data_IF_262456944501
#
_entry.id   IF_262456944501
#
_cell.length_a   1.000
_cell.length_b   1.000
_cell.length_c   1.000
_cell.angle_alpha   90.00
_cell.angle_beta   90.00
_cell.angle_gamma   90.00
#
_symmetry.space_group_name_H-M   'P 1'
#
loop_
_entity.id
_entity.type
_entity.pdbx_description
1 polymer ?
#
# COMPACT_ATOMS: atom_id res chain seq x y z
N UNK A 1 4.48 10.62 -1.29
CA UNK A 1 5.77 10.44 -2.47
C UNK A 1 6.18 9.39 -2.42
N UNK A 2 6.58 9.00 -4.21
CA UNK A 2 7.10 7.71 -4.48
C UNK A 2 8.32 7.42 -4.78
N UNK A 3 8.88 6.46 -4.03
CA UNK A 3 10.21 6.61 -3.42
C UNK A 3 10.55 4.70 -4.09
N UNK A 4 10.35 4.60 -5.10
CA UNK A 4 11.11 3.56 -6.02
C UNK A 4 12.72 3.51 -6.35
N UNK A 5 12.91 3.88 -6.14
CA UNK A 5 14.67 3.97 -6.84
C UNK A 5 15.64 4.08 -5.69
N UNK A 6 15.55 4.10 -4.15
CA UNK A 6 16.34 4.07 -3.07
C UNK A 6 17.31 2.38 -2.93
N UNK A 7 16.45 1.90 -3.45
CA UNK A 7 17.73 0.11 -3.33
C UNK A 7 17.65 -0.17 -4.74
N UNK A 8 17.43 0.72 -6.02
CA UNK A 8 18.07 0.30 -7.45
C UNK A 8 18.90 1.31 -7.39
N UNK A 9 18.93 2.33 -6.70
CA UNK A 9 20.19 3.15 -7.27
C UNK A 9 21.07 2.55 -6.18
N UNK A 10 20.90 1.77 -4.94
CA UNK A 10 22.67 1.30 -4.47
C UNK A 10 23.87 1.33 -5.38
N UNK A 11 24.61 1.77 -5.05
CA UNK A 11 25.91 1.70 -5.88
C UNK A 11 26.45 0.17 -5.53
N UNK A 12 27.08 -0.38 -6.59
CA UNK A 12 27.81 -1.86 -6.94
C UNK A 12 28.67 -2.10 -5.77
N UNK A 13 29.21 -0.84 -5.23
CA UNK A 13 30.37 -0.91 -3.96
C UNK A 13 29.41 -0.68 -2.59
N UNK A 14 29.52 -1.80 -1.62
CA UNK A 14 28.99 -1.44 -0.90
C UNK A 14 29.77 -0.77 0.31
N UNK A 15 31.16 -0.15 0.06
CA UNK A 15 31.46 0.75 0.74
C UNK A 15 31.20 2.32 0.29
N UNK A 16 30.32 2.23 -0.55
CA UNK A 16 29.68 3.57 -1.32
C UNK A 16 27.95 3.76 -0.77
N UNK A 17 27.76 2.82 0.11
CA UNK A 17 26.66 2.47 0.48
C UNK A 17 25.97 3.72 1.57
N UNK A 18 27.00 3.64 2.64
CA UNK A 18 26.51 4.58 3.65
C UNK A 18 26.28 6.37 2.90
N UNK A 19 27.36 6.76 2.18
CA UNK A 19 27.03 8.30 1.40
C UNK A 19 25.90 8.16 0.47
N UNK A 20 25.78 7.12 0.08
CA UNK A 20 24.82 7.16 -0.86
C UNK A 20 23.62 7.56 0.05
N UNK A 21 23.42 6.86 0.58
CA UNK A 21 21.80 6.26 1.55
C UNK A 21 21.95 7.76 2.41
N UNK A 22 22.61 8.39 2.57
CA UNK A 22 22.66 9.52 3.50
C UNK A 22 22.26 11.10 2.49
N UNK A 23 23.00 11.05 1.82
CA UNK A 23 22.46 11.67 0.44
C UNK A 23 20.99 11.45 0.14
N UNK A 24 20.43 10.65 0.02
CA UNK A 24 19.39 10.01 -0.62
C UNK A 24 18.00 10.55 0.51
N UNK A 25 18.62 9.70 1.75
CA UNK A 25 17.94 10.01 3.11
C UNK A 25 17.21 12.11 3.06
N UNK A 26 18.55 12.51 2.58
CA UNK A 26 18.81 14.08 3.11
C UNK A 26 17.38 14.85 1.68
N UNK A 27 17.90 14.30 0.85
CA UNK A 27 16.89 14.42 -0.39
C UNK A 27 15.53 14.65 -0.50
N UNK A 28 14.97 12.84 0.16
CA UNK A 28 13.80 13.06 0.63
C UNK A 28 12.87 13.49 1.66
N UNK A 29 13.74 13.71 2.98
CA UNK A 29 13.27 14.75 3.72
C UNK A 29 13.22 15.81 3.56
N UNK A 30 14.24 16.66 2.50
CA UNK A 30 14.17 18.06 1.87
C UNK A 30 12.90 18.12 1.05
N UNK A 31 12.29 17.17 -0.10
CA UNK A 31 11.15 17.22 -0.55
C UNK A 31 10.00 17.44 0.62
N UNK A 32 9.72 16.72 1.66
CA UNK A 32 8.77 16.12 2.50
C UNK A 32 8.60 17.86 3.29
N UNK A 33 9.66 18.40 3.87
CA UNK A 33 9.90 19.74 4.34
C UNK A 33 9.05 20.46 3.54
N UNK A 34 8.40 21.47 4.84
CA UNK A 34 7.43 23.00 4.09
C UNK A 34 6.00 22.13 4.56
N UNK A 35 5.58 21.35 4.59
CA UNK A 35 4.72 20.77 5.03
C UNK A 35 3.30 21.12 5.83
N UNK A 36 2.35 21.42 6.37
CA UNK A 36 1.76 21.50 7.45
C UNK A 36 2.13 20.25 8.95
N UNK A 37 2.37 20.45 9.96
CA UNK A 37 2.70 19.38 10.77
C UNK A 37 1.37 18.47 10.95
N UNK A 38 -0.09 18.83 10.15
CA UNK A 38 -1.20 17.85 10.23
C UNK A 38 -0.96 17.23 8.92
N UNK A 39 0.36 17.13 7.93
CA UNK A 39 0.18 16.79 6.74
C UNK A 39 0.65 15.46 6.59
N UNK A 40 0.18 14.15 6.81
CA UNK A 40 0.70 12.85 6.69
C UNK A 40 1.70 12.78 5.36
N UNK A 41 2.70 12.32 5.66
CA UNK A 41 3.47 12.13 4.36
C UNK A 41 3.83 10.04 4.43
N UNK A 42 3.32 9.97 3.34
CA UNK A 42 3.30 8.16 2.81
C UNK A 42 4.37 8.20 2.05
N UNK A 43 5.10 7.06 1.78
CA UNK A 43 5.95 6.91 0.71
C UNK A 43 5.73 5.43 0.29
N UNK A 44 6.33 4.74 -0.69
CA UNK A 44 6.30 3.39 -1.05
C UNK A 44 7.40 2.83 -1.44
N UNK A 45 7.98 1.92 -0.77
CA UNK A 45 8.87 1.07 -1.14
C UNK A 45 8.66 -0.40 -1.99
N UNK A 46 8.93 0.02 -3.23
CA UNK A 46 8.76 -1.88 -4.33
C UNK A 46 10.25 -2.37 -4.62
N UNK A 47 10.10 -3.48 -4.65
CA UNK A 47 10.49 -4.22 -4.85
C UNK A 47 11.29 -4.45 -3.24
N UNK A 48 10.92 -5.76 -2.94
CA UNK A 48 11.29 -6.11 -1.08
C UNK A 48 12.60 -6.73 -0.56
N UNK A 49 13.72 -6.28 -1.03
CA UNK A 49 14.51 -6.59 0.06
C UNK A 49 15.39 -5.50 -0.02
N UNK A 50 14.78 -4.81 1.58
CA UNK A 50 15.33 -3.84 2.18
C UNK A 50 15.94 -3.57 3.62
N UNK A 51 15.95 -5.33 3.98
CA UNK A 51 16.69 -5.23 5.57
C UNK A 51 18.06 -5.00 5.32
N UNK A 52 18.82 -4.50 4.74
CA UNK A 52 20.08 -4.10 5.02
C UNK A 52 20.16 -2.54 4.50
N UNK A 53 18.91 -1.98 4.49
CA UNK A 53 19.05 -0.24 4.63
C UNK A 53 17.68 -0.07 5.10
N UNK A 54 17.13 -0.68 6.13
CA UNK A 54 16.31 -0.53 6.74
C UNK A 54 16.19 0.52 7.93
N UNK A 55 17.33 0.91 8.28
CA UNK A 55 17.80 1.95 8.74
C UNK A 55 17.75 3.15 8.47
N UNK A 56 18.16 3.27 6.64
CA UNK A 56 18.16 4.50 5.94
C UNK A 56 16.86 4.47 5.83
N UNK A 57 15.58 3.57 5.64
CA UNK A 57 14.04 4.00 5.28
C UNK A 57 13.53 4.31 6.36
N UNK A 58 13.86 4.10 7.52
CA UNK A 58 13.60 4.58 9.06
C UNK A 58 13.81 6.66 9.25
N UNK A 59 15.30 6.36 8.41
CA UNK A 59 15.87 7.89 8.68
C UNK A 59 14.83 8.34 7.45
N UNK A 60 14.01 8.59 6.45
CA UNK A 60 13.69 8.92 5.71
C UNK A 60 12.43 9.74 6.96
N UNK A 61 11.92 8.77 7.54
CA UNK A 61 10.89 9.85 8.27
C UNK A 61 9.59 9.97 8.17
N UNK A 62 9.26 9.18 7.03
CA UNK A 62 7.62 9.28 6.65
C UNK A 62 7.02 8.54 7.73
N UNK A 63 5.58 9.50 7.62
CA UNK A 63 4.46 9.26 8.73
C UNK A 63 4.28 7.27 8.73
N UNK A 64 4.34 7.59 7.60
CA UNK A 64 3.61 5.63 6.63
C UNK A 64 4.50 5.46 5.55
N UNK A 65 5.08 4.07 5.66
CA UNK A 65 5.57 3.44 4.47
C UNK A 65 4.27 2.26 4.14
N UNK A 66 4.15 1.81 2.73
CA UNK A 66 3.53 1.16 2.30
C UNK A 66 4.83 0.58 1.50
N UNK A 67 4.62 -1.02 1.71
CA UNK A 67 5.49 -2.16 1.32
C UNK A 67 4.97 -3.47 0.49
N UNK A 68 5.55 -3.95 -0.80
CA UNK A 68 5.52 -4.81 -1.20
C UNK A 68 5.10 -6.57 -0.67
N UNK A 69 4.43 -6.59 0.36
CA UNK A 69 4.12 -8.46 0.66
C UNK A 69 3.45 -9.57 0.61
N UNK A 70 2.40 -9.28 -0.37
CA UNK A 70 1.59 -10.24 -0.28
C UNK A 70 1.60 -11.60 -0.48
N UNK A 71 2.60 -11.16 -2.19
CA UNK A 71 3.36 -12.12 -2.35
C UNK A 71 4.38 -13.43 -1.74
N UNK A 72 5.17 -12.71 -0.13
CA UNK A 72 5.28 -13.42 0.69
C UNK A 72 5.08 -14.07 1.81
N UNK A 73 3.41 -13.93 1.44
CA UNK A 73 2.68 -14.13 3.11
C UNK A 73 3.17 -13.21 4.10
N UNK A 74 3.54 -12.04 4.02
CA UNK A 74 3.89 -11.40 5.23
C UNK A 74 5.50 -11.86 5.59
N UNK A 75 6.04 -13.03 5.36
CA UNK A 75 7.14 -13.47 5.30
C UNK A 75 8.80 -11.87 5.77
N UNK A 76 8.15 -11.20 4.62
CA UNK A 76 8.80 -9.34 4.30
C UNK A 76 9.26 -9.03 6.13
N UNK A 77 7.88 -9.34 6.48
CA UNK A 77 8.14 -8.32 8.38
C UNK A 77 8.63 -8.87 9.28
N UNK A 78 9.44 -10.06 9.02
CA UNK A 78 10.01 -10.87 10.03
C UNK A 78 11.24 -9.81 10.40
N UNK A 79 11.84 -8.74 8.96
CA UNK A 79 12.71 -7.92 9.54
C UNK A 79 12.10 -6.90 11.29
N UNK A 80 11.17 -7.03 11.19
CA UNK A 80 10.74 -6.39 12.55
C UNK A 80 10.32 -6.84 13.79
N UNK A 81 10.73 -8.27 13.54
CA UNK A 81 10.93 -8.82 15.02
C UNK A 81 12.24 -8.56 15.50
N UNK A 82 13.15 -8.14 15.10
CA UNK A 82 14.29 -7.34 15.50
C UNK A 82 14.91 -6.03 15.54
N UNK A 83 14.13 -5.28 14.38
CA UNK A 83 14.09 -4.06 14.20
C UNK A 83 12.95 -3.31 14.31
N UNK A 84 13.25 -2.54 15.62
CA UNK A 84 11.70 -1.44 16.08
C UNK A 84 11.60 -0.22 14.68
N UNK A 85 10.90 -0.13 13.99
CA UNK A 85 10.53 0.77 12.89
C UNK A 85 10.11 1.39 13.76
N UNK A 86 9.92 2.66 13.55
CA UNK A 86 9.43 3.97 14.60
C UNK A 86 8.14 4.20 13.97
N UNK A 87 7.99 4.01 12.67
CA UNK A 87 6.42 4.60 12.18
C UNK A 87 5.17 3.96 11.95
N UNK A 88 4.81 3.99 11.19
CA UNK A 88 3.30 3.71 10.42
C UNK A 88 3.93 2.41 9.52
N UNK A 89 3.16 1.57 9.12
CA UNK A 89 3.40 0.70 8.16
C UNK A 89 2.16 0.14 7.11
N UNK A 90 2.15 0.07 5.94
CA UNK A 90 1.03 -0.64 4.86
C UNK A 90 1.72 -1.58 4.15
N UNK A 91 1.70 -3.02 4.84
CA UNK A 91 1.91 -3.97 4.07
C UNK A 91 0.81 -4.46 2.97
N UNK A 92 1.80 -4.83 1.61
CA UNK A 92 0.76 -4.91 0.77
C UNK A 92 -0.57 -6.49 0.48
N UNK A 93 -1.51 -6.20 0.50
CA UNK A 93 -2.30 -7.33 0.57
C UNK A 93 -2.77 -7.92 -0.53
N UNK A 94 -2.25 -6.80 -2.11
CA UNK A 94 -3.25 -7.32 -3.39
C UNK A 94 -1.60 -7.22 -4.20
N UNK A 95 -1.58 -8.51 -4.85
CA UNK A 95 -0.43 -8.48 -5.76
C UNK A 95 -1.46 -7.87 -7.19
N UNK A 96 -0.77 -6.95 -7.25
CA UNK A 96 -1.34 -6.05 -8.64
C UNK A 96 -0.82 -6.73 -9.99
N UNK A 97 -0.09 -7.53 -10.23
CA UNK A 97 0.44 -8.43 -10.96
C UNK A 97 -0.66 -9.64 -11.70
N UNK A 98 -1.36 -10.04 -10.36
CA UNK A 98 -2.51 -10.53 -10.44
C UNK A 98 -4.02 -10.48 -10.88
N UNK A 99 -4.12 -11.18 -12.10
CA UNK A 99 -5.99 -10.42 -12.27
C UNK A 99 -6.67 -10.97 -10.99
N UNK A 100 -6.04 -11.94 -9.95
CA UNK A 100 -6.98 -12.32 -9.04
C UNK A 100 -7.74 -11.21 -8.23
N UNK A 101 -8.51 -11.39 -7.70
CA UNK A 101 -9.21 -9.72 -6.64
C UNK A 101 -9.43 -10.50 -5.66
N UNK A 102 -8.23 -10.19 -4.14
CA UNK A 102 -8.15 -11.06 -2.72
C UNK A 102 -9.68 -10.74 -2.39
N UNK A 103 -10.15 -11.56 -1.38
CA UNK A 103 -11.62 -11.73 -0.66
C UNK A 103 -10.98 -10.87 0.59
N UNK A 104 -12.29 -10.72 0.89
CA UNK A 104 -12.22 -9.76 2.63
C UNK A 104 -11.50 -11.13 3.22
N UNK A 105 -11.38 -12.22 3.19
CA UNK A 105 -10.99 -13.11 4.48
C UNK A 105 -9.62 -13.49 4.18
N UNK A 106 -9.06 -12.86 2.57
CA UNK A 106 -7.93 -13.50 2.33
C UNK A 106 -6.91 -11.77 2.95
N UNK A 107 -7.43 -10.82 2.67
CA UNK A 107 -6.99 -9.48 3.48
C UNK A 107 -6.86 -9.86 4.73
N UNK A 108 -7.69 -10.12 5.35
CA UNK A 108 -8.18 -10.16 7.20
C UNK A 108 -7.21 -11.26 7.54
N UNK A 109 -6.65 -12.39 6.77
CA UNK A 109 -5.67 -13.21 7.32
C UNK A 109 -4.48 -12.80 7.05
N UNK A 110 -3.78 -12.23 5.96
CA UNK A 110 -2.86 -11.61 5.86
C UNK A 110 -2.14 -10.23 7.01
N UNK A 111 -3.24 -9.68 7.40
CA UNK A 111 -3.05 -9.01 8.25
C UNK A 111 -2.97 -8.82 9.64
N UNK A 112 -3.54 -9.75 10.07
CA UNK A 112 -3.32 -10.47 11.06
C UNK A 112 -2.37 -11.10 11.44
N UNK A 113 -1.87 -11.76 10.34
CA UNK A 113 -0.31 -12.02 10.47
C UNK A 113 0.64 -11.05 10.33
N UNK A 114 0.28 -9.83 9.54
CA UNK A 114 1.20 -8.95 9.98
C UNK A 114 0.66 -8.25 11.44
N UNK A 115 -0.35 -8.21 12.39
CA UNK A 115 -0.36 -7.42 13.25
C UNK A 115 0.38 -8.58 14.54
N UNK A 116 0.53 -9.91 14.33
CA UNK A 116 1.51 -10.50 15.12
C UNK A 116 3.21 -9.77 15.55
N UNK A 117 3.37 -9.13 14.54
CA UNK A 117 4.44 -8.27 14.80
C UNK A 117 4.66 -6.54 14.65
N UNK A 118 3.63 -5.84 14.18
CA UNK A 118 3.50 -4.99 14.18
C UNK A 118 2.51 -4.31 15.05
N UNK A 119 1.98 -3.52 16.01
CA UNK A 119 0.89 -2.92 16.49
C UNK A 119 -0.70 -2.26 15.38
N UNK A 120 -1.17 -3.09 15.69
CA UNK A 120 -2.73 -2.64 14.64
C UNK A 120 -2.78 -1.46 14.70
N UNK A 121 -2.16 -0.41 15.04
CA UNK A 121 -2.70 0.65 15.25
C UNK A 121 -1.69 1.51 14.16
N UNK A 122 -0.98 0.93 13.37
CA UNK A 122 0.28 0.98 13.12
C UNK A 122 0.16 0.82 11.86
N UNK A 123 -0.98 -0.11 11.40
CA UNK A 123 -1.15 -1.20 10.20
C UNK A 123 -2.11 -0.15 9.06
N UNK A 124 -2.03 -0.19 8.21
CA UNK A 124 -2.19 -0.09 6.99
C UNK A 124 -2.84 -1.25 6.06
N UNK A 125 -4.20 -1.22 5.33
CA UNK A 125 -4.53 -2.00 4.22
C UNK A 125 -4.16 -1.15 2.91
N UNK A 126 -2.99 -1.81 2.13
CA UNK A 126 -2.88 -1.15 1.26
C UNK A 126 -2.80 -2.47 -0.20
N UNK A 127 -2.66 -2.06 -1.47
CA UNK A 127 -2.16 -3.21 -2.55
C UNK A 127 -0.76 -3.18 -2.34
N UNK A 128 -0.28 -4.01 -2.98
CA UNK A 128 1.49 -4.29 -3.44
C UNK A 128 2.13 -2.77 -3.73
N UNK A 129 1.67 -1.95 -4.60
CA UNK A 129 2.06 -1.08 -5.04
C UNK A 129 0.55 -0.37 -6.16
N UNK A 130 1.08 0.62 -7.14
CA UNK A 130 0.26 1.37 -7.82
C UNK A 130 -0.49 0.27 -8.31
N UNK A 131 -1.90 0.61 -8.75
CA UNK A 131 -2.81 0.19 -9.56
C UNK A 131 -3.12 0.10 -10.57
N UNK A 132 -2.57 1.13 -11.39
CA UNK A 132 -2.41 1.67 -13.11
C UNK A 132 -2.31 1.09 -13.90
N UNK A 133 -1.98 -0.57 -13.30
CA UNK A 133 -2.04 -1.64 -14.39
C UNK A 133 -3.15 -2.56 -14.56
N UNK A 134 -4.34 -2.48 -13.86
CA UNK A 134 -4.88 -2.99 -13.68
C UNK A 134 -6.33 -2.03 -13.93
N UNK A 135 -7.72 -2.60 -14.46
CA UNK A 135 -8.64 -2.52 -15.00
C UNK A 135 -9.87 -1.83 -14.08
N UNK A 136 -10.86 -1.04 -14.36
CA UNK A 136 -11.62 -0.47 -13.24
C UNK A 136 -12.49 -1.38 -12.96
N UNK A 137 -12.59 -2.49 -13.60
CA UNK A 137 -13.29 -4.10 -13.09
C UNK A 137 -12.73 -4.71 -12.25
N UNK A 138 -11.56 -4.72 -12.35
CA UNK A 138 -10.65 -5.51 -10.71
C UNK A 138 -10.41 -4.18 -9.83
N UNK A 139 -9.83 -3.00 -9.91
CA UNK A 139 -9.79 -1.77 -8.98
C UNK A 139 -10.75 -1.99 -8.23
N UNK A 140 -12.02 -1.70 -8.82
CA UNK A 140 -13.36 -1.41 -7.84
C UNK A 140 -13.91 -2.25 -6.51
N UNK A 141 -13.69 -3.89 -7.30
CA UNK A 141 -13.88 -4.64 -6.12
C UNK A 141 -13.01 -4.84 -5.00
N UNK A 142 -11.44 -4.87 -6.08
CA UNK A 142 -10.46 -4.84 -4.98
C UNK A 142 -10.13 -3.69 -3.69
N UNK A 143 -10.44 -2.38 -4.42
CA UNK A 143 -10.42 -1.40 -3.10
C UNK A 143 -12.13 -2.05 -1.94
N UNK A 144 -12.71 -1.80 -2.72
CA UNK A 144 -14.17 -2.74 -1.91
C UNK A 144 -13.72 -3.70 -1.01
N UNK A 145 -13.44 -4.87 -1.30
CA UNK A 145 -12.41 -5.61 -0.25
C UNK A 145 -11.46 -5.42 0.61
N UNK A 146 -10.33 -4.48 0.58
CA UNK A 146 -9.32 -3.75 1.41
C UNK A 146 -10.26 -2.60 2.13
N UNK A 147 -11.58 -2.47 1.93
CA UNK A 147 -11.99 -1.03 3.14
C UNK A 147 -12.85 -2.36 3.73
N UNK A 148 -13.38 -3.27 3.46
CA UNK A 148 -14.31 -4.32 4.19
C UNK A 148 -12.80 -4.70 5.01
N UNK A 149 -12.66 -5.28 4.68
CA UNK A 149 -11.34 -6.06 5.66
C UNK A 149 -10.85 -5.36 6.48
N UNK A 150 -9.95 -3.88 6.21
CA UNK A 150 -10.17 -3.04 7.43
C UNK A 150 -11.11 -2.75 8.30
N UNK A 151 -12.43 -2.80 7.85
CA UNK A 151 -13.91 -2.65 9.27
C UNK A 151 -13.67 -3.72 10.25
N UNK A 152 -13.65 -4.44 9.36
CA UNK A 152 -13.84 -5.79 9.84
C UNK A 152 -12.78 -6.53 11.01
N UNK A 153 -11.25 -5.59 10.57
CA UNK A 153 -10.30 -5.48 11.56
C UNK A 153 -10.30 -4.86 12.51
N UNK A 154 -11.09 -3.66 11.93
CA UNK A 154 -11.42 -2.58 13.29
C UNK A 154 -12.80 -2.95 14.39
N UNK A 155 -13.17 -4.72 14.19
CA UNK A 155 -14.74 -4.59 15.00
C UNK A 155 -15.58 -4.18 14.79
N UNK A 156 -15.66 -3.10 12.98
CA UNK A 156 -16.69 -2.51 12.82
C UNK A 156 -17.78 -3.38 12.07
N UNK A 157 -18.72 -3.36 12.46
CA UNK A 157 -19.86 -3.94 11.54
C UNK A 157 -19.63 -3.68 10.00
N UNK A 158 -19.73 -4.81 9.29
CA UNK A 158 -20.07 -4.77 7.74
C UNK A 158 -20.76 -4.06 7.48
N UNK A 159 -20.97 -3.39 6.42
CA UNK A 159 -21.92 -2.35 5.88
C UNK A 159 -23.07 -3.14 5.31
N UNK A 160 -24.27 -3.44 5.25
CA UNK A 160 -25.35 -4.24 4.84
C UNK A 160 -25.02 -4.41 3.03
N UNK A 161 -24.66 -5.24 2.46
CA UNK A 161 -24.66 -5.42 0.89
C UNK A 161 -26.37 -4.87 0.63
N UNK A 162 -26.53 -3.92 0.45
CA UNK A 162 -27.75 -3.56 -0.39
C UNK A 162 -27.94 -4.03 -1.74
N UNK A 163 -28.54 -5.01 -2.39
CA UNK A 163 -28.41 -5.23 -3.77
C UNK A 163 -27.86 -4.26 -4.45
N UNK A 164 -27.02 -4.39 -5.60
CA UNK A 164 -27.26 -3.21 -6.72
C UNK A 164 -28.00 -2.90 -7.16
N UNK A 165 -28.25 -1.65 -6.81
CA UNK A 165 -29.78 -1.18 -8.23
C UNK A 165 -29.06 -1.10 -9.69
N UNK A 166 -29.29 -2.45 -10.40
CA UNK A 166 -29.47 -2.35 -11.68
C UNK A 166 -30.52 -1.55 -11.95
N UNK A 167 -30.00 -0.18 -12.52
CA UNK A 167 -30.95 0.63 -13.41
C UNK A 167 -30.12 1.58 -14.32
N UNK A 168 -30.07 0.69 -15.37
CA UNK A 168 -30.39 0.99 -16.87
C UNK A 168 -31.45 0.76 -17.18
N UNK A 169 -32.28 2.04 -17.42
CA UNK A 169 -33.59 2.16 -18.46
C UNK A 169 -33.11 2.57 -19.34
N UNK A 170 -33.20 1.91 -20.30
CA UNK A 170 -33.70 1.56 -21.57
C UNK A 170 -34.70 2.71 -21.94
N UNK A 171 -34.11 3.82 -22.63
CA UNK A 171 -35.84 4.55 -23.03
C UNK A 171 -34.93 5.01 -24.53
N UNK A 172 -35.19 4.58 -25.80
CA UNK A 172 -36.43 4.93 -26.54
C UNK A 172 -35.74 6.21 -27.63
N UNK A 173 -35.25 5.05 -28.59
CA UNK A 173 -34.98 6.25 -30.04
C UNK A 173 -36.46 6.13 -30.85
N UNK A 174 -37.21 7.62 -30.06
CA UNK A 174 -38.18 8.02 -31.21
C UNK A 174 -37.68 8.80 -32.63
N UNK A 175 -38.43 8.04 -33.76
CA UNK A 175 -37.71 8.15 -34.97
C UNK A 175 -39.23 9.60 -35.11
N UNK A 176 -38.31 10.90 -35.81
CA UNK A 176 -38.98 11.75 -36.29
C UNK A 176 -38.25 12.80 -37.20
N UNK A 177 -38.89 12.05 -38.82
CA UNK A 177 -38.59 12.82 -39.98
C UNK A 177 -39.29 13.60 -39.86
N UNK A 178 -38.78 14.75 -40.57
CA UNK A 178 -39.46 16.01 -41.39
C UNK A 178 -39.00 17.82 -41.31
N UNK A 179 -38.43 17.87 -42.87
CA UNK A 179 -37.72 18.74 -43.58
C UNK A 179 -36.57 19.47 -43.53
#
# INVERSE_FOLDING_TARGET
IDEAALREGLPLRRSQWAEYLDWAVASFRISANGVADSTQIHTHMCYSQFNDIIEAIAHMDADVITIESSRSDMELLELFDTFHYPNEIGPGVYDIHSPNIPSVEQIVKLMRLAARRIPPERLWVNPDCGLKTRQWSEVIPALRNMVAAARVLRGERAPATGPASAAASTEGVGSGIHR
#
